data_IF_022969286609
#
_entry.id   IF_022969286609
#
_cell.length_a   1.000
_cell.length_b   1.000
_cell.length_c   1.000
_cell.angle_alpha   90.00
_cell.angle_beta   90.00
_cell.angle_gamma   90.00
#
_symmetry.space_group_name_H-M   'P 1'
#
loop_
_entity.id
_entity.type
_entity.pdbx_description
1 polymer ?
#
# COMPACT_ATOMS: atom_id res chain seq x y z
N UNK A 1 6.36 -4.75 22.84
CA UNK A 1 5.88 -2.82 22.54
C UNK A 1 5.73 -3.87 21.10
N UNK A 2 4.13 -2.76 20.77
CA UNK A 2 3.64 -2.96 19.59
C UNK A 2 3.54 -1.42 19.16
N UNK A 3 4.60 -1.79 17.32
CA UNK A 3 4.71 -0.70 16.37
C UNK A 3 3.86 -0.53 15.73
N UNK A 4 3.13 0.86 15.61
CA UNK A 4 2.28 0.88 14.93
C UNK A 4 2.79 1.92 13.43
N UNK A 5 2.83 1.68 11.95
CA UNK A 5 3.45 2.29 11.00
C UNK A 5 2.44 3.80 11.02
N UNK A 6 2.80 4.77 11.10
CA UNK A 6 2.61 5.76 10.58
C UNK A 6 2.86 6.71 9.20
N UNK A 7 1.99 7.27 8.63
CA UNK A 7 2.31 7.84 7.19
C UNK A 7 1.71 9.05 7.56
N UNK A 8 3.01 10.14 7.08
CA UNK A 8 2.50 11.42 7.72
C UNK A 8 2.03 12.19 6.65
N UNK A 9 1.87 11.74 5.54
CA UNK A 9 1.26 12.52 4.60
C UNK A 9 -0.06 11.64 4.26
N UNK A 10 -0.42 10.85 4.63
CA UNK A 10 -1.71 10.81 5.13
C UNK A 10 -2.34 9.91 3.30
N UNK A 11 -3.13 10.32 2.65
CA UNK A 11 -3.58 9.78 1.51
C UNK A 11 -2.27 9.94 0.17
N UNK A 12 -1.12 10.83 0.63
CA UNK A 12 0.16 11.04 -0.95
C UNK A 12 0.45 9.79 -1.27
N UNK A 13 0.36 9.06 -2.49
CA UNK A 13 0.55 8.27 -3.17
C UNK A 13 0.42 6.86 -2.86
N UNK A 14 -0.76 6.82 -1.76
CA UNK A 14 -1.55 5.90 -1.12
C UNK A 14 -1.04 4.09 -1.74
N UNK A 15 -1.73 4.33 -3.27
CA UNK A 15 -1.56 3.18 -4.15
C UNK A 15 -0.41 2.49 -4.25
N UNK A 16 1.02 3.74 -4.10
CA UNK A 16 2.10 3.45 -4.74
C UNK A 16 2.76 2.46 -3.33
N UNK A 17 2.81 3.26 -2.29
CA UNK A 17 2.96 2.98 -1.14
C UNK A 17 2.38 1.88 -0.18
N UNK A 18 1.64 1.65 -0.39
CA UNK A 18 0.51 0.86 0.23
C UNK A 18 0.75 1.04 1.70
N UNK A 19 0.44 0.01 2.64
CA UNK A 19 -0.03 -0.12 4.02
C UNK A 19 0.37 -1.25 4.72
N UNK A 20 0.91 -1.27 6.39
CA UNK A 20 0.92 -2.72 6.88
C UNK A 20 -0.41 -3.10 7.50
N UNK A 21 -0.56 -4.39 8.00
CA UNK A 21 -1.55 -4.84 8.50
C UNK A 21 -1.08 -4.31 10.15
N UNK A 22 -2.21 -5.03 11.02
CA UNK A 22 -1.53 -4.72 12.38
C UNK A 22 -0.41 -5.55 13.14
N UNK A 23 -0.15 -6.67 12.72
CA UNK A 23 0.97 -7.43 12.40
C UNK A 23 2.71 -6.68 11.65
N UNK A 24 2.37 -5.50 11.51
CA UNK A 24 3.59 -5.01 10.81
C UNK A 24 4.03 -6.14 9.13
N UNK A 25 3.19 -6.40 8.78
CA UNK A 25 2.87 -7.65 7.99
C UNK A 25 2.89 -6.61 6.68
N UNK A 26 3.20 -6.14 5.77
CA UNK A 26 3.16 -5.48 4.24
C UNK A 26 1.88 -5.99 3.78
N UNK A 27 0.87 -5.22 3.42
CA UNK A 27 -0.71 -5.81 2.75
C UNK A 27 -0.61 -5.70 1.48
N UNK A 28 -0.22 -4.60 0.79
CA UNK A 28 -0.14 -4.02 -0.31
C UNK A 28 1.07 -3.18 -0.85
N UNK A 29 0.97 -2.94 -2.14
CA UNK A 29 2.25 -1.93 -2.90
C UNK A 29 3.46 -1.87 -2.33
N UNK A 30 4.43 -1.22 -2.29
CA UNK A 30 5.83 -1.15 -1.84
C UNK A 30 6.03 -1.82 -0.40
N UNK A 31 5.34 -1.43 0.57
CA UNK A 31 4.81 -2.11 1.73
C UNK A 31 5.61 -3.97 1.57
N UNK A 32 4.27 -4.91 0.86
CA UNK A 32 4.40 -5.82 0.78
C UNK A 32 5.90 -5.91 0.07
N UNK A 33 6.12 -5.59 -1.11
CA UNK A 33 7.12 -5.82 -2.11
C UNK A 33 8.34 -5.66 -1.67
N UNK A 34 8.72 -4.88 -0.72
CA UNK A 34 10.06 -5.16 0.51
C UNK A 34 10.09 -5.07 1.38
N UNK A 35 9.01 -5.67 1.61
CA UNK A 35 8.65 -6.08 3.33
C UNK A 35 10.07 -7.36 4.04
N UNK A 36 10.60 -7.93 2.99
CA UNK A 36 11.74 -8.51 3.58
C UNK A 36 13.22 -7.62 4.07
N UNK A 37 12.55 -6.19 3.69
CA UNK A 37 13.92 -5.63 3.29
C UNK A 37 13.78 -4.57 4.39
N UNK A 38 12.39 -4.15 4.76
CA UNK A 38 11.97 -3.01 5.74
C UNK A 38 11.65 -3.35 7.22
N UNK A 39 11.39 -5.00 6.97
CA UNK A 39 10.71 -5.41 8.77
C UNK A 39 11.84 -5.62 9.47
N UNK A 40 13.12 -6.17 8.68
CA UNK A 40 14.05 -6.37 9.37
C UNK A 40 14.18 -8.07 10.33
N UNK A 41 14.36 -8.46 11.49
CA UNK A 41 14.62 -9.88 12.45
C UNK A 41 14.02 -9.49 13.34
N UNK A 42 13.67 -10.26 14.14
CA UNK A 42 13.30 -9.84 15.12
C UNK A 42 13.91 -10.80 16.13
N UNK A 43 14.44 -10.30 17.44
CA UNK A 43 15.18 -10.34 18.53
C UNK A 43 14.36 -11.66 19.42
N UNK A 44 15.42 -12.55 19.63
CA UNK A 44 14.65 -13.88 20.29
C UNK A 44 15.42 -14.00 21.21
N UNK A 45 15.12 -14.29 22.42
CA UNK A 45 15.16 -14.31 24.29
C UNK A 45 15.16 -15.95 24.76
N UNK A 46 15.62 -17.00 24.85
CA UNK A 46 15.68 -18.25 24.76
C UNK A 46 15.89 -18.58 26.05
N UNK A 47 15.01 -18.28 27.07
CA UNK A 47 15.08 -18.83 28.98
C UNK A 47 14.78 -20.48 29.00
N UNK A 48 15.73 -20.99 29.45
CA UNK A 48 15.50 -22.61 29.60
C UNK A 48 14.23 -21.84 31.14
N UNK A 49 13.45 -23.63 31.07
CA UNK A 49 12.63 -22.98 32.40
C UNK A 49 12.77 -24.81 32.92
N UNK A 50 12.26 -24.88 34.29
CA UNK A 50 12.27 -26.16 34.39
C UNK A 50 10.64 -26.63 34.16
N UNK A 51 10.69 -28.25 34.74
CA UNK A 51 9.16 -29.12 34.21
C UNK A 51 7.45 -28.26 34.67
N UNK A 52 8.43 -27.16 35.78
CA UNK A 52 7.65 -26.88 36.62
C UNK A 52 7.38 -24.78 36.16
N UNK A 53 7.95 -24.85 35.32
CA UNK A 53 7.94 -23.32 34.31
C UNK A 53 8.60 -21.78 35.04
N UNK A 54 9.35 -22.64 36.00
CA UNK A 54 10.40 -22.17 36.72
C UNK A 54 11.92 -21.39 35.71
N UNK A 55 12.21 -20.02 35.89
CA UNK A 55 13.11 -20.17 34.91
C UNK A 55 14.69 -20.08 35.48
N UNK A 56 15.36 -21.27 34.84
CA UNK A 56 16.81 -21.38 35.48
C UNK A 56 17.77 -20.31 35.39
N UNK A 57 18.13 -19.91 36.49
CA UNK A 57 18.84 -18.52 36.25
C UNK A 57 20.37 -18.89 36.11
N UNK A 58 20.86 -20.25 35.91
CA UNK A 58 21.92 -20.55 35.53
C UNK A 58 22.52 -20.81 34.37
N UNK A 59 21.47 -21.18 33.41
CA UNK A 59 21.80 -21.64 32.17
C UNK A 59 21.77 -20.14 31.15
N UNK A 60 22.65 -19.94 30.87
CA UNK A 60 23.03 -18.64 29.96
C UNK A 60 22.27 -18.82 28.95
N UNK A 61 21.69 -17.71 29.42
CA UNK A 61 20.48 -16.80 28.25
C UNK A 61 20.90 -16.30 27.05
N UNK A 62 20.54 -17.73 25.80
CA UNK A 62 20.67 -17.58 24.38
C UNK A 62 19.57 -16.17 23.81
N UNK A 63 20.39 -15.05 24.04
CA UNK A 63 19.96 -13.96 23.15
C UNK A 63 20.63 -13.40 21.53
N UNK A 64 19.40 -13.92 20.45
CA UNK A 64 19.82 -12.97 19.56
C UNK A 64 19.55 -12.02 19.28
N UNK A 65 19.73 -10.91 19.10
CA UNK A 65 19.78 -9.34 19.34
C UNK A 65 18.74 -9.33 17.68
N UNK A 66 18.29 -8.34 18.04
CA UNK A 66 17.00 -7.99 16.69
C UNK A 66 18.19 -7.30 15.67
N UNK A 67 17.74 -7.56 14.38
CA UNK A 67 18.30 -6.53 13.36
C UNK A 67 16.77 -5.73 12.69
N UNK A 68 17.20 -4.26 13.07
CA UNK A 68 16.53 -3.42 12.30
C UNK A 68 16.24 -3.55 11.02
N UNK A 69 15.56 -3.00 10.12
CA UNK A 69 15.23 -3.00 8.49
C UNK A 69 15.91 -1.61 8.35
N UNK A 70 15.88 -1.96 6.75
CA UNK A 70 16.81 -0.89 6.14
C UNK A 70 15.46 0.19 5.46
N UNK A 71 16.28 1.50 5.09
CA UNK A 71 15.23 2.38 4.59
C UNK A 71 15.27 2.34 3.09
N UNK A 72 14.10 2.92 2.60
CA UNK A 72 13.81 2.32 0.81
C UNK A 72 13.57 4.19 0.63
N UNK A 73 14.73 4.71 -0.35
CA UNK A 73 14.41 5.70 -0.94
C UNK A 73 14.35 5.19 -1.93
N UNK A 74 13.11 6.55 -2.52
CA UNK A 74 12.17 6.14 -3.39
C UNK A 74 12.71 7.99 -4.38
N UNK A 75 12.67 7.45 -5.89
CA UNK A 75 12.56 8.70 -7.04
C UNK A 75 11.55 9.40 -6.44
N UNK A 76 10.58 9.44 -5.67
CA UNK A 76 9.33 10.14 -6.19
C UNK A 76 9.22 11.30 -5.32
N UNK A 77 8.99 12.65 -5.56
CA UNK A 77 9.18 13.64 -5.31
C UNK A 77 7.79 14.13 -4.96
N UNK A 78 8.02 14.37 -3.28
CA UNK A 78 6.73 14.74 -2.77
C UNK A 78 5.59 15.99 -3.47
N UNK A 79 6.37 17.41 -3.68
CA UNK A 79 5.52 18.29 -4.53
C UNK A 79 5.20 18.03 -5.49
N UNK A 80 6.13 17.21 -7.00
CA UNK A 80 5.40 16.75 -7.72
C UNK A 80 4.18 15.72 -7.57
N UNK A 81 4.07 14.81 -6.94
CA UNK A 81 3.10 14.06 -6.45
C UNK A 81 1.73 14.93 -6.10
N UNK A 82 2.38 15.77 -5.16
CA UNK A 82 0.90 16.24 -4.56
C UNK A 82 0.25 17.79 -6.00
N UNK A 83 1.29 18.07 -6.70
CA UNK A 83 0.44 18.56 -7.96
C UNK A 83 0.04 17.77 -8.63
N UNK A 84 0.48 16.93 -9.14
CA UNK A 84 -0.29 15.86 -9.97
C UNK A 84 -1.20 14.84 -9.34
N UNK A 85 -1.41 14.99 -8.00
CA UNK A 85 -2.95 14.44 -7.67
C UNK A 85 -3.76 15.24 -7.36
N UNK A 86 -3.13 16.80 -7.51
CA UNK A 86 -4.29 18.13 -7.86
C UNK A 86 -4.64 17.86 -8.87
N UNK A 87 -4.01 17.90 -9.81
CA UNK A 87 -4.57 17.84 -11.67
C UNK A 87 -5.31 16.64 -11.62
N UNK A 88 -4.94 15.56 -11.48
CA UNK A 88 -5.41 14.37 -10.74
C UNK A 88 -7.36 14.49 -10.41
N UNK A 89 -7.38 15.02 -8.96
CA UNK A 89 -8.53 15.35 -8.91
C UNK A 89 -9.62 16.35 -9.23
N UNK A 90 -9.00 17.09 -9.98
CA UNK A 90 -9.48 18.42 -11.08
C UNK A 90 -9.87 17.52 -12.04
N UNK A 91 -8.91 16.58 -13.07
CA UNK A 91 -9.85 16.02 -14.41
C UNK A 91 -11.06 15.16 -13.94
N UNK A 92 -10.93 14.35 -12.59
CA UNK A 92 -11.56 13.57 -12.22
C UNK A 92 -13.02 13.95 -12.25
N UNK A 93 -13.36 15.51 -11.55
CA UNK A 93 -14.63 15.91 -11.12
C UNK A 93 -14.90 17.06 -12.30
N UNK A 94 -13.98 17.80 -13.56
CA UNK A 94 -14.48 18.07 -14.57
C UNK A 94 -14.79 17.14 -15.84
N UNK A 95 -14.58 15.88 -15.54
CA UNK A 95 -14.78 14.32 -16.92
C UNK A 95 -15.78 13.67 -15.90
N UNK A 96 -15.87 13.91 -14.85
CA UNK A 96 -16.80 13.15 -14.15
C UNK A 96 -16.43 11.13 -14.29
N UNK A 97 -15.10 11.50 -14.44
CA UNK A 97 -14.36 9.78 -14.86
C UNK A 97 -14.46 8.78 -13.25
N UNK A 98 -14.13 8.07 -13.55
CA UNK A 98 -14.47 6.60 -12.39
C UNK A 98 -13.45 6.99 -12.01
N UNK A 99 -11.84 6.93 -12.95
CA UNK A 99 -10.81 7.37 -12.17
C UNK A 99 -9.52 8.04 -13.09
N UNK A 100 -8.45 8.79 -12.43
CA UNK A 100 -7.74 9.34 -13.07
C UNK A 100 -6.14 8.50 -12.65
N UNK A 101 -4.90 8.22 -13.77
CA UNK A 101 -4.12 7.71 -13.71
C UNK A 101 -2.71 8.59 -13.88
N UNK A 102 -1.94 9.36 -13.02
CA UNK A 102 -0.64 10.12 -13.68
C UNK A 102 0.67 9.62 -13.47
N UNK A 103 1.29 9.53 -14.29
CA UNK A 103 2.58 8.94 -14.20
C UNK A 103 3.43 10.17 -14.97
N UNK A 104 4.21 10.76 -14.07
CA UNK A 104 5.26 11.77 -14.76
C UNK A 104 7.22 11.16 -14.36
N UNK A 105 7.60 11.47 -15.25
CA UNK A 105 8.60 10.62 -15.62
C UNK A 105 10.06 11.30 -16.27
N UNK A 106 10.78 11.24 -15.85
CA UNK A 106 12.45 12.10 -16.44
C UNK A 106 12.66 11.26 -17.26
N UNK A 107 13.21 11.67 -18.87
CA UNK A 107 12.68 10.70 -20.54
C UNK A 107 14.31 10.48 -20.00
N UNK A 108 15.19 10.78 -19.68
CA UNK A 108 16.77 11.09 -19.83
C UNK A 108 17.48 9.72 -18.93
N UNK A 109 16.63 9.25 -18.13
CA UNK A 109 17.05 7.53 -16.99
C UNK A 109 15.92 6.87 -16.23
N UNK A 110 14.63 7.42 -17.06
CA UNK A 110 13.57 6.58 -16.77
C UNK A 110 13.22 6.64 -15.75
N UNK A 111 13.66 7.58 -14.75
CA UNK A 111 13.20 8.10 -12.88
C UNK A 111 11.94 8.24 -13.09
N UNK A 112 11.18 7.79 -12.18
CA UNK A 112 9.22 8.12 -11.88
C UNK A 112 9.68 8.93 -10.78
N UNK A 113 9.37 10.52 -11.25
CA UNK A 113 8.83 11.30 -10.43
C UNK A 113 7.66 11.46 -9.53
N UNK A 114 6.78 11.11 -10.09
CA UNK A 114 4.69 10.79 -9.63
C UNK A 114 4.63 10.13 -10.07
N UNK A 115 3.36 9.05 -9.40
CA UNK A 115 2.55 7.68 -9.73
C UNK A 115 1.71 7.98 -8.69
N UNK A 116 0.60 8.76 -9.48
CA UNK A 116 -0.86 9.06 -8.97
C UNK A 116 -2.41 8.20 -10.16
N UNK A 117 -2.77 7.58 -8.63
CA UNK A 117 -3.88 6.81 -8.71
C UNK A 117 -5.12 7.42 -8.07
N UNK A 118 -5.79 8.49 -8.64
CA UNK A 118 -7.21 8.31 -7.71
C UNK A 118 -8.44 8.11 -8.29
N UNK A 119 -9.29 7.69 -7.37
CA UNK A 119 -9.43 8.22 -5.81
C UNK A 119 -8.20 7.55 -4.70
N UNK A 120 -8.18 7.83 -4.01
CA UNK A 120 -6.65 7.72 -3.08
C UNK A 120 -7.43 7.54 -1.39
N UNK A 121 -6.99 6.58 -1.30
CA UNK A 121 -7.51 5.91 0.83
C UNK A 121 -6.05 6.79 1.60
N UNK A 122 -7.07 7.15 2.65
CA UNK A 122 -5.59 7.06 4.12
C UNK A 122 -4.84 6.18 4.50
N UNK A 123 -3.63 6.01 4.43
CA UNK A 123 -2.75 4.80 4.42
C UNK A 123 -2.99 4.99 6.32
N UNK A 124 -3.46 5.68 7.43
CA UNK A 124 -3.26 5.57 8.49
C UNK A 124 -5.06 4.92 8.86
N UNK A 125 -5.87 4.81 8.27
CA UNK A 125 -6.97 4.02 7.77
C UNK A 125 -7.43 3.69 6.60
N UNK A 126 -6.77 2.66 5.90
CA UNK A 126 -7.13 2.36 4.91
C UNK A 126 -8.66 1.37 4.69
N UNK A 127 -9.23 0.95 5.41
CA UNK A 127 -10.48 0.09 5.36
C UNK A 127 -11.37 0.96 5.69
N UNK A 128 -11.54 2.12 6.02
CA UNK A 128 -12.75 3.31 6.40
C UNK A 128 -12.77 3.69 4.50
N UNK A 129 -14.17 3.39 4.11
CA UNK A 129 -14.35 3.58 3.42
C UNK A 129 -15.12 5.00 3.38
N UNK A 130 -14.76 5.96 2.35
CA UNK A 130 -15.23 7.27 2.00
C UNK A 130 -17.10 7.57 1.71
N UNK A 131 -17.26 6.90 1.31
CA UNK A 131 -19.18 6.32 0.76
C UNK A 131 -19.71 5.67 2.39
N UNK A 132 -20.78 6.05 2.56
CA UNK A 132 -21.84 5.66 3.51
C UNK A 132 -21.90 4.21 2.94
N UNK A 133 -21.86 3.24 3.97
CA UNK A 133 -21.86 1.41 3.69
C UNK A 133 -23.28 1.58 3.94
N UNK A 134 -24.14 2.61 4.78
CA UNK A 134 -25.91 2.00 5.16
C UNK A 134 -26.22 1.36 3.68
N UNK A 135 -27.01 0.53 4.08
CA UNK A 135 -27.89 -0.18 2.63
C UNK A 135 -26.85 -1.00 1.51
N UNK A 136 -25.80 -1.26 1.79
CA UNK A 136 -24.36 -2.11 0.73
C UNK A 136 -24.61 -3.55 1.51
N UNK A 137 -24.71 -4.04 0.77
CA UNK A 137 -24.60 -5.71 0.89
C UNK A 137 -22.89 -5.96 1.35
N UNK A 138 -22.07 -7.08 2.28
CA UNK A 138 -20.78 -7.04 2.73
C UNK A 138 -20.46 -7.50 1.45
N UNK A 139 -20.71 -7.87 0.44
CA UNK A 139 -19.78 -8.20 -1.06
C UNK A 139 -19.48 -7.08 -1.71
N UNK A 140 -20.40 -5.98 -1.62
CA UNK A 140 -20.28 -4.61 -2.24
C UNK A 140 -19.11 -3.39 -1.46
N UNK A 141 -19.52 -4.12 -0.05
CA UNK A 141 -18.58 -3.63 0.83
C UNK A 141 -17.09 -4.01 0.63
N UNK A 142 -17.14 -5.13 0.20
CA UNK A 142 -15.79 -6.01 0.22
C UNK A 142 -15.02 -5.32 -1.29
N UNK A 143 -16.06 -5.63 -2.58
CA UNK A 143 -15.76 -4.92 -3.74
C UNK A 143 -15.23 -3.36 -3.79
N UNK A 144 -15.49 -2.41 -2.84
CA UNK A 144 -15.09 -1.13 -2.61
C UNK A 144 -13.80 -1.21 -2.21
N UNK A 145 -13.73 -1.61 -0.93
CA UNK A 145 -12.76 -2.06 -0.24
C UNK A 145 -11.21 -2.33 -1.28
N UNK A 146 -11.32 -3.43 -2.24
CA UNK A 146 -10.78 -4.22 -2.91
C UNK A 146 -10.49 -2.84 -4.13
N UNK A 147 -11.28 -1.99 -4.54
CA UNK A 147 -11.10 -0.86 -5.78
C UNK A 147 -10.02 0.00 -4.85
N UNK A 148 -10.52 -0.10 -3.67
CA UNK A 148 -9.52 1.48 -3.06
C UNK A 148 -7.81 1.06 -3.08
N UNK A 149 -7.92 -0.56 -2.88
CA UNK A 149 -6.43 -0.87 -2.21
C UNK A 149 -5.49 -1.60 -3.37
N UNK A 150 -6.41 -1.74 -4.70
CA UNK A 150 -5.80 -2.02 -5.91
C UNK A 150 -4.50 -0.93 -6.47
N UNK A 151 -3.65 -1.85 -6.37
CA UNK A 151 -2.08 -1.09 -6.79
C UNK A 151 -2.45 -0.66 -8.30
N UNK A 152 -1.66 0.42 -8.75
CA UNK A 152 -1.85 0.80 -10.03
C UNK A 152 -1.93 -0.46 -11.89
N UNK A 153 -3.01 -0.94 -11.71
CA UNK A 153 -3.04 -1.67 -12.62
C UNK A 153 -3.56 -1.11 -13.88
N UNK A 154 -2.71 -0.51 -15.10
CA UNK A 154 -2.81 0.04 -16.19
C UNK A 154 -4.21 -0.49 -16.59
N UNK A 155 -5.06 0.27 -17.05
CA UNK A 155 -6.30 0.19 -17.80
C UNK A 155 -5.84 -0.74 -19.13
N UNK A 156 -6.42 -2.00 -18.87
CA UNK A 156 -6.28 -2.76 -19.89
C UNK A 156 -7.80 -1.92 -21.31
N UNK A 157 -7.05 -1.58 -22.50
CA UNK A 157 -8.01 -0.70 -22.82
C UNK A 157 -8.46 -1.97 -23.47
N UNK A 158 -9.42 -2.83 -23.38
CA UNK A 158 -9.91 -4.14 -24.27
C UNK A 158 -10.76 -3.41 -25.35
N UNK A 159 -10.23 -2.69 -26.34
CA UNK A 159 -11.12 -2.65 -27.64
C UNK A 159 -11.77 -3.83 -27.72
N UNK A 160 -13.01 -3.43 -27.68
CA UNK A 160 -14.27 -4.14 -27.88
C UNK A 160 -13.88 -4.25 -29.55
N UNK A 161 -13.32 -5.26 -30.12
CA UNK A 161 -13.66 -5.30 -32.06
C UNK A 161 -15.32 -5.38 -32.43
N UNK A 162 -15.92 -4.32 -32.22
CA UNK A 162 -16.98 -4.28 -33.12
C UNK A 162 -16.99 -5.60 -34.87
N UNK A 163 -16.83 -6.73 -34.78
CA UNK A 163 -17.19 -7.92 -35.88
C UNK A 163 -18.29 -7.46 -36.50
N UNK A 164 -18.71 -5.97 -37.00
CA UNK A 164 -19.69 -6.09 -37.40
C UNK A 164 -20.15 -7.17 -38.82
N UNK A 165 -20.95 -7.93 -38.70
CA UNK A 165 -21.64 -9.63 -39.35
C UNK A 165 -21.10 -8.90 -40.81
N UNK A 166 -20.91 -9.75 -41.45
CA UNK A 166 -21.30 -10.66 -43.07
C UNK A 166 -22.29 -11.35 -43.55
N UNK A 167 -23.28 -10.70 -43.88
CA UNK A 167 -23.92 -11.59 -43.99
C UNK A 167 -24.11 -11.53 -45.93
N UNK A 168 -23.76 -12.86 -46.15
CA UNK A 168 -24.57 -12.97 -47.72
C UNK A 168 -24.02 -14.78 -47.77
#
# INVERSE_FOLDING_TARGET
EDYKRNYPYGNLASKVLGFTGSDNQGIVGLEVKYESILKGTDGQILTMTDARGVELSDTGEGRKEPVSGKNLILSLDANLQEYAQQAAYQALEQKQADSVSIILMRPGNGEILAMVNVPEYDLNDPFNLKKSTNGMSQQEIQDERNKNQSPCTPANGAAKGDRAGQHS
#
